data_IF_481723623060
#
_entry.id   IF_481723623060
#
_cell.length_a   1.000
_cell.length_b   1.000
_cell.length_c   1.000
_cell.angle_alpha   90.00
_cell.angle_beta   90.00
_cell.angle_gamma   90.00
#
_symmetry.space_group_name_H-M   'P 1'
#
loop_
_entity.id
_entity.type
_entity.pdbx_description
1 polymer ?
#
# COMPACT_ATOMS: atom_id res chain seq x y z
N UNK A 1 -7.63 -27.00 4.38
CA UNK A 1 -9.13 -27.42 3.49
C UNK A 1 -9.25 -28.58 2.08
N UNK A 2 -7.66 -28.35 1.22
CA UNK A 2 -8.34 -29.44 0.02
C UNK A 2 -8.69 -31.08 1.01
N UNK A 3 -8.00 -31.12 1.77
CA UNK A 3 -8.32 -32.00 2.71
C UNK A 3 -9.46 -32.79 2.50
N UNK A 4 -9.68 -31.41 3.64
CA UNK A 4 -11.40 -31.90 4.64
C UNK A 4 -12.39 -31.65 3.41
N UNK A 5 -12.34 -30.59 2.39
CA UNK A 5 -13.25 -31.15 1.50
C UNK A 5 -13.42 -32.34 0.19
N UNK A 6 -11.99 -32.75 0.24
CA UNK A 6 -11.80 -34.09 -0.21
C UNK A 6 -12.70 -35.38 0.68
N UNK A 7 -12.39 -35.13 2.04
CA UNK A 7 -13.66 -36.25 3.21
C UNK A 7 -14.44 -35.53 3.03
N UNK A 8 -14.68 -34.60 2.87
CA UNK A 8 -16.42 -34.05 3.04
C UNK A 8 -16.47 -33.81 4.56
N UNK A 9 -15.58 -33.80 5.39
CA UNK A 9 -15.78 -33.08 6.40
C UNK A 9 -15.25 -31.41 6.71
N UNK A 10 -15.44 -30.51 5.75
CA UNK A 10 -15.08 -29.04 5.57
C UNK A 10 -16.72 -28.49 6.24
N UNK A 11 -16.39 -27.30 6.95
CA UNK A 11 -17.45 -27.11 7.53
C UNK A 11 -18.22 -25.69 6.85
N UNK A 12 -19.64 -25.38 7.01
CA UNK A 12 -19.98 -24.37 5.88
C UNK A 12 -20.42 -22.81 7.33
N UNK A 13 -19.20 -22.04 7.05
CA UNK A 13 -19.61 -21.01 8.72
C UNK A 13 -20.99 -20.57 8.72
N UNK A 14 -21.82 -20.65 7.46
CA UNK A 14 -23.19 -20.09 7.37
C UNK A 14 -24.32 -21.01 8.71
N UNK A 15 -24.05 -22.34 8.28
CA UNK A 15 -25.05 -23.27 8.67
C UNK A 15 -24.66 -24.58 9.82
N UNK A 16 -23.27 -23.96 9.82
CA UNK A 16 -22.04 -25.30 10.81
C UNK A 16 -22.35 -26.66 10.38
N UNK A 17 -22.76 -26.86 9.13
CA UNK A 17 -23.02 -28.43 8.72
C UNK A 17 -21.64 -28.75 7.54
N UNK A 18 -21.36 -29.93 7.71
CA UNK A 18 -20.23 -30.48 6.97
C UNK A 18 -21.01 -30.49 5.02
N UNK A 19 -19.91 -30.00 4.50
CA UNK A 19 -19.86 -29.85 2.86
C UNK A 19 -19.49 -31.29 2.30
N UNK A 20 -20.64 -31.63 1.68
CA UNK A 20 -20.38 -33.25 1.04
C UNK A 20 -19.53 -33.36 -0.29
N UNK A 21 -18.83 -34.02 -0.43
CA UNK A 21 -18.23 -34.28 -2.15
C UNK A 21 -19.42 -33.46 -2.79
N UNK A 22 -20.46 -34.05 -3.25
CA UNK A 22 -21.43 -33.58 -3.93
C UNK A 22 -22.08 -32.27 -4.01
N UNK A 23 -22.15 -31.76 -3.15
CA UNK A 23 -22.74 -30.61 -2.53
C UNK A 23 -22.44 -29.17 -3.54
N UNK A 24 -23.40 -28.59 -3.96
CA UNK A 24 -23.04 -27.35 -4.52
C UNK A 24 -22.74 -26.42 -3.99
N UNK A 25 -21.41 -25.87 -4.28
CA UNK A 25 -20.55 -24.76 -3.16
C UNK A 25 -20.22 -23.38 -4.04
N UNK A 26 -20.36 -22.24 -3.21
CA UNK A 26 -19.42 -21.22 -4.01
C UNK A 26 -17.94 -21.02 -3.16
N UNK A 27 -17.03 -20.12 -3.41
CA UNK A 27 -15.78 -20.59 -3.08
C UNK A 27 -15.12 -18.33 -2.87
N UNK A 28 -15.39 -17.77 -2.03
CA UNK A 28 -14.78 -16.78 -2.06
C UNK A 28 -13.09 -16.54 -2.73
N UNK A 29 -13.41 -15.69 -4.20
CA UNK A 29 -11.66 -15.76 -4.22
C UNK A 29 -10.59 -14.80 -3.86
N UNK A 30 -11.38 -14.19 -2.50
CA UNK A 30 -10.33 -13.34 -1.87
C UNK A 30 -9.61 -14.35 -0.75
N UNK A 31 -10.87 -14.93 0.28
CA UNK A 31 -10.39 -15.61 1.38
C UNK A 31 -10.76 -16.42 1.26
N UNK A 32 -10.64 -17.60 -0.17
CA UNK A 32 -10.86 -18.98 -0.41
C UNK A 32 -12.40 -19.98 0.20
N UNK A 33 -12.69 -19.24 1.46
CA UNK A 33 -14.15 -20.06 2.26
C UNK A 33 -14.68 -20.50 1.21
N UNK A 34 -14.90 -21.85 1.68
CA UNK A 34 -16.23 -22.41 0.68
C UNK A 34 -17.07 -22.49 1.57
N UNK A 35 -18.51 -22.65 1.01
CA UNK A 35 -19.76 -22.47 1.33
C UNK A 35 -20.59 -22.87 0.90
N UNK A 36 -21.57 -23.89 1.26
CA UNK A 36 -22.84 -23.94 0.35
C UNK A 36 -23.77 -23.42 -0.51
N UNK A 37 -23.78 -23.67 -1.64
CA UNK A 37 -24.24 -22.44 -2.55
C UNK A 37 -25.53 -21.71 -2.28
N UNK A 38 -26.71 -22.69 -1.56
CA UNK A 38 -27.79 -22.42 -0.70
C UNK A 38 -27.89 -21.36 0.36
N UNK A 39 -26.51 -21.72 0.76
CA UNK A 39 -26.39 -20.44 2.02
C UNK A 39 -25.77 -19.28 1.61
N UNK A 40 -24.86 -19.21 0.81
CA UNK A 40 -24.53 -18.03 0.52
C UNK A 40 -26.05 -17.54 -0.45
N UNK A 41 -26.28 -18.04 -0.93
CA UNK A 41 -27.65 -16.95 -1.98
C UNK A 41 -28.38 -16.58 -0.71
N UNK A 42 -28.81 -17.37 0.40
CA UNK A 42 -29.71 -16.46 1.20
C UNK A 42 -29.08 -15.52 1.90
N UNK A 43 -27.70 -15.38 2.05
CA UNK A 43 -26.91 -14.47 2.74
C UNK A 43 -27.25 -13.36 1.92
N UNK A 44 -26.47 -14.09 0.10
CA UNK A 44 -26.89 -12.03 -0.88
C UNK A 44 -28.43 -11.99 -0.54
N UNK A 45 -29.14 -12.96 -0.65
CA UNK A 45 -30.59 -11.97 -0.58
C UNK A 45 -30.62 -11.04 0.53
N UNK A 46 -30.44 -11.19 1.86
CA UNK A 46 -30.14 -10.51 3.53
C UNK A 46 -29.29 -9.16 3.22
N UNK A 47 -28.29 -9.71 2.41
CA UNK A 47 -27.25 -8.48 2.74
C UNK A 47 -27.35 -7.67 1.52
N UNK A 48 -27.74 -7.57 0.60
CA UNK A 48 -27.50 -6.87 -0.29
C UNK A 48 -28.75 -5.74 -0.60
N UNK A 49 -28.46 -4.60 -0.28
CA UNK A 49 -28.99 -3.13 -1.02
C UNK A 49 -28.89 -3.08 -2.18
N UNK A 50 -30.19 -3.06 -2.93
CA UNK A 50 -30.93 -2.70 -4.12
C UNK A 50 -31.25 -3.93 -5.08
N UNK A 51 -32.21 -3.82 -5.57
CA UNK A 51 -33.30 -5.12 -6.42
C UNK A 51 -33.11 -4.39 -7.74
N UNK A 52 -32.29 -5.68 -8.61
CA UNK A 52 -31.69 -5.26 -9.96
C UNK A 52 -31.32 -6.82 -10.38
N UNK A 53 -30.51 -7.18 -11.65
CA UNK A 53 -29.87 -8.36 -11.80
C UNK A 53 -28.28 -8.72 -10.99
N UNK A 54 -27.75 -7.51 -10.47
CA UNK A 54 -26.69 -7.00 -10.11
C UNK A 54 -26.87 -7.03 -8.31
N UNK A 55 -25.87 -8.15 -7.57
CA UNK A 55 -25.91 -7.63 -5.89
C UNK A 55 -25.05 -7.44 -5.51
N UNK A 56 -24.69 -6.23 -4.64
CA UNK A 56 -23.55 -5.93 -4.03
C UNK A 56 -23.72 -6.62 -2.27
N UNK A 57 -22.32 -7.21 -2.61
CA UNK A 57 -22.75 -7.81 -0.68
C UNK A 57 -21.14 -8.24 -0.34
N UNK A 58 -21.31 -8.33 1.16
CA UNK A 58 -20.12 -8.46 1.79
C UNK A 58 -19.65 -9.81 2.47
N UNK A 59 -18.91 -10.39 1.63
CA UNK A 59 -18.07 -12.20 2.05
C UNK A 59 -18.38 -12.29 3.42
N UNK A 60 -18.65 -13.53 3.87
CA UNK A 60 -18.92 -14.04 5.46
C UNK A 60 -17.60 -14.50 6.07
N UNK A 61 -16.71 -14.59 5.04
CA UNK A 61 -15.19 -15.14 5.35
C UNK A 61 -14.60 -13.72 6.15
N UNK A 62 -14.72 -12.63 4.99
CA UNK A 62 -13.59 -11.87 4.66
C UNK A 62 -13.89 -10.27 4.79
N UNK A 63 -15.45 -10.20 4.56
CA UNK A 63 -16.13 -9.36 4.54
C UNK A 63 -15.49 -7.90 3.02
N UNK A 64 -14.65 -8.78 2.25
CA UNK A 64 -14.90 -8.66 1.32
C UNK A 64 -15.85 -8.18 0.23
N UNK A 65 -16.56 -6.90 -0.41
CA UNK A 65 -17.21 -6.38 -0.71
C UNK A 65 -17.46 -7.40 -2.62
N UNK A 66 -18.22 -8.19 -2.59
CA UNK A 66 -18.52 -8.76 -3.60
C UNK A 66 -19.88 -7.89 -4.45
N UNK A 67 -19.63 -7.78 -5.88
CA UNK A 67 -20.70 -6.89 -6.57
C UNK A 67 -21.01 -7.75 -7.79
N UNK A 68 -21.82 -8.13 -8.26
CA UNK A 68 -22.43 -8.94 -9.81
C UNK A 68 -23.45 -9.85 -9.78
N UNK A 69 -23.58 -10.82 -10.51
CA UNK A 69 -24.58 -11.56 -10.39
C UNK A 69 -24.84 -12.82 -9.02
N UNK A 70 -25.46 -13.21 -9.09
CA UNK A 70 -26.24 -14.22 -8.17
C UNK A 70 -24.67 -15.50 -8.04
N UNK A 71 -24.48 -15.62 -7.03
CA UNK A 71 -22.85 -16.65 -7.18
C UNK A 71 -23.35 -17.96 -7.52
N UNK A 72 -22.53 -18.70 -8.26
CA UNK A 72 -23.00 -20.03 -9.53
C UNK A 72 -21.88 -20.78 -8.85
N UNK A 73 -22.39 -22.38 -8.60
CA UNK A 73 -21.51 -23.15 -8.40
C UNK A 73 -20.50 -23.59 -9.44
N UNK A 74 -19.34 -23.17 -9.51
CA UNK A 74 -18.15 -23.16 -10.71
C UNK A 74 -17.23 -23.98 -9.83
N UNK A 75 -16.09 -24.78 -10.48
CA UNK A 75 -14.85 -25.38 -10.21
C UNK A 75 -14.01 -24.43 -9.42
N UNK A 76 -13.16 -24.34 -8.47
CA UNK A 76 -12.08 -23.92 -8.21
C UNK A 76 -11.60 -22.70 -9.46
N UNK A 77 -10.98 -23.31 -10.29
CA UNK A 77 -10.37 -22.41 -11.40
C UNK A 77 -11.57 -21.49 -12.33
N UNK A 78 -13.03 -21.80 -11.68
CA UNK A 78 -14.42 -21.12 -12.62
C UNK A 78 -14.22 -21.58 -14.29
N UNK A 79 -13.54 -22.67 -14.99
CA UNK A 79 -13.26 -22.69 -15.88
C UNK A 79 -15.14 -23.68 -16.28
N UNK A 80 -15.47 -24.34 -15.10
CA UNK A 80 -16.95 -25.46 -15.41
C UNK A 80 -17.31 -25.07 -14.17
N UNK A 81 -18.56 -24.91 -14.69
CA UNK A 81 -19.97 -24.56 -14.02
C UNK A 81 -20.48 -26.43 -13.51
N UNK A 82 -21.08 -26.06 -12.03
CA UNK A 82 -21.44 -27.52 -11.91
C UNK A 82 -20.40 -28.76 -12.13
N UNK A 83 -19.20 -28.51 -11.46
CA UNK A 83 -18.58 -29.93 -11.68
C UNK A 83 -18.77 -31.47 -10.87
N UNK A 84 -18.51 -32.44 -11.87
CA UNK A 84 -19.32 -33.52 -11.50
C UNK A 84 -17.84 -34.23 -10.30
N UNK A 85 -18.56 -34.89 -9.20
CA UNK A 85 -18.04 -35.62 -8.65
C UNK A 85 -16.87 -36.71 -8.90
N UNK A 86 -15.89 -36.60 -9.34
CA UNK A 86 -14.88 -37.78 -9.65
C UNK A 86 -13.97 -38.51 -8.14
N UNK A 87 -13.65 -39.45 -8.46
CA UNK A 87 -12.69 -40.26 -7.81
C UNK A 87 -11.05 -39.71 -7.94
N UNK A 88 -11.20 -39.61 -9.17
CA UNK A 88 -9.37 -39.19 -9.48
C UNK A 88 -9.75 -37.53 -9.19
N UNK A 89 -9.94 -36.90 -9.07
CA UNK A 89 -9.42 -35.71 -8.53
C UNK A 89 -10.64 -35.28 -7.39
N UNK A 90 -9.80 -33.58 -7.19
CA UNK A 90 -10.41 -33.16 -5.99
C UNK A 90 -11.84 -32.79 -5.98
N UNK A 91 -12.55 -33.28 -4.96
CA UNK A 91 -13.98 -32.79 -4.63
C UNK A 91 -14.44 -30.91 -5.18
N UNK A 92 -15.45 -30.55 -5.94
CA UNK A 92 -15.53 -29.18 -6.94
C UNK A 92 -14.17 -28.72 -7.56
N UNK A 93 -13.47 -29.69 -7.39
CA UNK A 93 -12.58 -29.45 -9.08
C UNK A 93 -13.11 -30.14 -10.33
N UNK A 94 -12.78 -29.21 -11.80
CA UNK A 94 -12.67 -29.80 -12.64
C UNK A 94 -11.59 -31.05 -13.03
N UNK A 95 -10.74 -30.87 -12.99
CA UNK A 95 -9.33 -32.13 -12.95
C UNK A 95 -8.28 -31.80 -14.20
N UNK A 96 -8.76 -30.41 -14.68
CA UNK A 96 -7.85 -29.85 -15.75
C UNK A 96 -6.69 -29.05 -15.07
N UNK A 97 -5.82 -28.37 -15.82
CA UNK A 97 -5.03 -27.47 -15.41
C UNK A 97 -5.28 -26.19 -14.49
N UNK A 98 -4.83 -25.60 -13.73
CA UNK A 98 -5.77 -24.66 -13.27
C UNK A 98 -5.83 -23.37 -14.29
N UNK A 99 -4.71 -23.29 -14.47
CA UNK A 99 -4.37 -22.27 -15.23
C UNK A 99 -4.66 -20.55 -14.68
N UNK A 100 -5.08 -20.40 -13.60
CA UNK A 100 -5.43 -18.82 -12.91
C UNK A 100 -4.19 -18.03 -13.07
N UNK A 101 -4.26 -16.63 -13.43
CA UNK A 101 -3.24 -16.05 -13.16
C UNK A 101 -2.47 -15.61 -11.76
N UNK A 102 -1.56 -15.51 -11.74
CA UNK A 102 -0.11 -15.29 -10.48
C UNK A 102 0.21 -14.05 -10.38
N UNK A 103 -0.10 -13.02 -11.20
CA UNK A 103 0.36 -11.31 -11.06
C UNK A 103 1.48 -12.03 -11.96
N UNK A 104 1.69 -12.92 -12.91
CA UNK A 104 3.18 -13.03 -13.91
C UNK A 104 2.69 -13.35 -15.42
N UNK A 105 3.39 -13.51 -16.24
CA UNK A 105 3.26 -14.15 -17.71
C UNK A 105 3.03 -15.36 -17.33
N UNK A 106 3.19 -16.55 -16.44
CA UNK A 106 3.15 -17.88 -16.12
C UNK A 106 1.96 -18.34 -15.34
N UNK A 107 0.98 -18.94 -15.94
CA UNK A 107 0.16 -19.69 -15.91
C UNK A 107 0.06 -20.78 -14.65
N UNK A 108 -0.75 -20.87 -13.57
CA UNK A 108 -0.39 -22.08 -12.90
C UNK A 108 -0.42 -23.35 -13.32
N UNK A 109 0.62 -24.24 -13.49
CA UNK A 109 0.48 -25.49 -13.69
C UNK A 109 -0.51 -26.54 -12.90
N UNK A 110 -0.33 -26.43 -11.75
CA UNK A 110 -1.28 -27.32 -10.99
C UNK A 110 -2.67 -27.70 -11.40
N UNK A 111 -3.28 -29.03 -10.62
CA UNK A 111 -4.83 -29.33 -11.51
C UNK A 111 -5.29 -28.13 -10.53
N UNK A 112 -6.77 -28.03 -11.10
CA UNK A 112 -7.83 -26.99 -10.21
C UNK A 112 -7.72 -27.46 -9.06
N UNK A 113 -7.76 -26.44 -7.91
CA UNK A 113 -7.15 -26.81 -6.48
C UNK A 113 -7.90 -25.57 -6.19
N UNK A 114 -8.40 -25.52 -5.10
CA UNK A 114 -8.60 -24.50 -3.54
C UNK A 114 -7.76 -23.71 -3.42
N UNK A 115 -8.27 -22.50 -2.83
CA UNK A 115 -7.56 -21.78 -2.51
C UNK A 115 -6.41 -20.87 -3.10
N UNK A 116 -5.10 -20.05 -3.03
CA UNK A 116 -4.24 -19.12 -3.73
C UNK A 116 -3.63 -20.41 -4.12
N UNK A 117 -2.99 -19.65 -5.55
CA UNK A 117 -2.29 -20.56 -6.42
C UNK A 117 -0.69 -20.70 -5.61
N UNK A 118 -0.31 -21.82 -5.95
CA UNK A 118 1.20 -21.43 -5.29
C UNK A 118 2.38 -20.71 -6.19
N UNK A 119 3.89 -19.81 -5.25
CA UNK A 119 4.00 -19.28 -5.84
C UNK A 119 4.99 -19.94 -7.16
N UNK A 120 5.53 -18.75 -8.40
CA UNK A 120 5.65 -19.46 -10.03
C UNK A 120 7.09 -19.84 -9.43
N UNK A 121 7.21 -21.36 -9.73
CA UNK A 121 8.59 -21.86 -9.78
C UNK A 121 9.67 -21.31 -10.62
N UNK A 122 8.57 -20.71 -11.79
CA UNK A 122 9.31 -20.44 -13.41
C UNK A 122 10.76 -19.90 -13.29
N UNK A 123 12.32 -20.15 -13.67
CA UNK A 123 13.21 -19.88 -13.44
C UNK A 123 13.46 -18.95 -14.94
N UNK A 124 13.55 -17.41 -14.46
CA UNK A 124 13.23 -16.29 -15.31
C UNK A 124 15.74 -16.55 -15.76
N UNK A 125 15.27 -15.76 -16.68
CA UNK A 125 17.32 -15.39 -17.44
C UNK A 125 17.68 -14.76 -16.37
N UNK A 126 19.12 -14.58 -16.45
CA UNK A 126 20.52 -13.69 -15.68
C UNK A 126 19.59 -12.46 -15.75
N UNK A 127 19.94 -11.73 -14.47
CA UNK A 127 19.91 -10.51 -14.65
C UNK A 127 20.62 -9.62 -13.17
N UNK A 128 20.32 -8.30 -12.66
CA UNK A 128 21.23 -7.66 -11.98
C UNK A 128 19.81 -7.50 -10.65
N UNK A 129 20.72 -7.50 -8.93
CA UNK A 129 19.95 -7.23 -8.31
C UNK A 129 19.26 -5.62 -8.84
N UNK A 130 18.09 -5.07 -7.60
CA UNK A 130 17.46 -4.16 -7.54
C UNK A 130 18.37 -3.07 -7.96
N UNK A 131 19.42 -2.94 -7.08
CA UNK A 131 20.93 -2.10 -6.51
C UNK A 131 22.03 -2.38 -7.53
N UNK A 132 22.37 -3.13 -9.05
CA UNK A 132 23.17 -3.15 -9.64
C UNK A 132 24.21 -3.81 -9.32
N UNK A 133 24.59 -3.83 -8.07
CA UNK A 133 25.87 -4.34 -7.10
C UNK A 133 25.92 -5.85 -7.95
N UNK A 134 25.19 -7.01 -8.31
CA UNK A 134 25.35 -8.51 -7.78
C UNK A 134 24.65 -8.71 -9.09
N UNK A 135 25.15 -10.10 -9.79
CA UNK A 135 24.10 -10.78 -11.14
C UNK A 135 23.96 -12.00 -10.58
N UNK A 136 22.77 -12.35 -10.82
CA UNK A 136 22.17 -13.51 -10.21
C UNK A 136 22.41 -14.15 -12.03
N UNK A 137 22.92 -15.59 -12.14
CA UNK A 137 22.39 -16.60 -12.66
C UNK A 137 20.92 -16.87 -13.17
N UNK A 138 20.10 -17.17 -12.06
CA UNK A 138 18.80 -17.44 -12.18
C UNK A 138 18.60 -17.06 -11.08
N UNK A 139 16.91 -16.67 -11.48
CA UNK A 139 15.93 -16.48 -10.66
C UNK A 139 14.89 -16.64 -10.31
N UNK A 140 13.82 -17.26 -9.17
CA UNK A 140 12.17 -17.70 -9.72
C UNK A 140 11.43 -16.87 -9.44
N UNK A 141 10.55 -17.12 -10.04
CA UNK A 141 9.60 -15.85 -10.57
C UNK A 141 8.82 -15.55 -9.19
N UNK A 142 7.87 -16.39 -8.37
CA UNK A 142 7.26 -15.82 -7.06
C UNK A 142 7.98 -16.06 -6.11
N UNK A 143 9.52 -15.87 -6.49
CA UNK A 143 10.23 -16.08 -4.87
C UNK A 143 9.86 -14.00 -4.55
N UNK A 144 9.79 -13.62 -3.43
CA UNK A 144 9.65 -12.43 -3.11
C UNK A 144 11.23 -11.44 -3.05
N UNK A 145 12.45 -12.46 -3.14
CA UNK A 145 13.62 -11.96 -3.08
C UNK A 145 14.34 -12.16 -4.07
N UNK A 146 13.27 -12.34 -5.14
CA UNK A 146 14.00 -12.53 -6.74
C UNK A 146 14.76 -11.11 -6.82
N UNK A 147 16.09 -11.01 -7.56
CA UNK A 147 16.66 -9.59 -7.67
C UNK A 147 16.99 -9.25 -5.91
N UNK A 148 17.20 -9.22 -5.07
CA UNK A 148 17.63 -9.16 -4.01
C UNK A 148 19.20 -9.63 -3.65
N UNK A 149 20.04 -8.93 -3.53
CA UNK A 149 21.48 -9.61 -3.14
C UNK A 149 21.67 -9.51 -1.67
N UNK A 150 20.39 -9.49 -0.66
CA UNK A 150 20.44 -9.53 0.74
C UNK A 150 21.67 -8.31 1.47
N UNK A 151 22.76 -7.82 0.12
CA UNK A 151 23.08 -6.82 0.91
C UNK A 151 22.36 -5.89 1.18
N UNK A 152 23.55 -4.71 2.10
CA UNK A 152 22.49 -3.06 2.10
C UNK A 152 22.60 -2.08 0.72
N UNK A 153 21.15 -2.20 0.23
CA UNK A 153 21.31 -1.20 -0.67
C UNK A 153 22.51 -0.08 -1.37
N UNK A 154 22.77 0.21 -0.66
CA UNK A 154 23.74 1.60 -0.68
C UNK A 154 23.29 2.61 -2.13
N UNK A 155 22.04 2.60 -2.50
CA UNK A 155 22.05 3.75 -3.28
C UNK A 155 22.02 5.23 -2.49
N UNK A 156 22.59 5.97 -2.91
CA UNK A 156 22.19 7.89 -2.59
C UNK A 156 20.96 7.78 -2.65
N UNK A 157 20.65 8.15 -1.49
CA UNK A 157 19.36 8.84 -1.27
C UNK A 157 18.67 10.15 -1.48
N UNK A 158 17.82 10.23 -1.89
CA UNK A 158 17.08 11.51 -2.20
C UNK A 158 17.70 12.93 -1.59
N UNK A 159 18.37 12.88 -0.39
CA UNK A 159 19.11 13.77 0.45
C UNK A 159 20.52 14.26 -0.31
N UNK A 160 21.09 13.18 -1.29
CA UNK A 160 22.09 13.38 -2.02
C UNK A 160 23.32 13.11 -1.36
N UNK A 161 23.45 12.74 0.47
CA UNK A 161 24.57 12.95 1.01
C UNK A 161 24.37 11.58 1.85
N UNK A 162 23.34 11.06 1.92
CA UNK A 162 23.63 9.28 2.31
C UNK A 162 23.21 8.21 1.86
N UNK A 163 23.78 7.04 1.81
CA UNK A 163 23.39 5.75 1.51
C UNK A 163 22.66 4.99 1.71
N UNK A 164 21.50 4.55 1.04
CA UNK A 164 20.52 3.55 1.41
C UNK A 164 21.33 2.64 2.64
N UNK A 165 20.94 2.41 3.97
CA UNK A 165 21.41 1.16 4.25
C UNK A 165 20.13 0.19 4.73
N UNK A 166 19.12 0.21 3.98
CA UNK A 166 18.26 -1.22 3.86
C UNK A 166 18.70 -2.69 2.91
N UNK A 167 18.37 -3.35 3.50
CA UNK A 167 18.80 -4.22 2.20
C UNK A 167 18.37 -3.87 0.82
N UNK A 168 19.20 -4.99 -0.16
CA UNK A 168 18.23 -4.46 -1.68
C UNK A 168 16.95 -4.72 -1.35
N UNK A 169 16.16 -4.09 -2.70
CA UNK A 169 14.84 -4.01 -2.04
C UNK A 169 14.17 -3.37 -3.68
N UNK A 170 12.98 -3.55 -4.08
CA UNK A 170 12.32 -3.23 -5.20
C UNK A 170 11.93 -1.85 -5.14
N UNK A 171 12.26 -0.79 -5.80
CA UNK A 171 11.14 0.31 -6.05
C UNK A 171 12.49 1.41 -5.65
N UNK A 172 11.87 2.42 -5.32
CA UNK A 172 12.74 3.56 -4.68
C UNK A 172 13.54 3.91 -3.40
N UNK A 173 14.49 4.19 -2.82
CA UNK A 173 14.54 4.33 -1.35
C UNK A 173 14.29 4.81 -0.73
N UNK A 174 13.58 4.62 0.60
CA UNK A 174 13.16 5.71 1.29
C UNK A 174 13.75 6.32 1.75
N UNK A 175 13.26 7.75 2.09
CA UNK A 175 13.64 9.11 3.04
C UNK A 175 14.71 9.07 3.98
N UNK A 176 15.65 10.22 4.16
CA UNK A 176 16.17 9.68 5.07
C UNK A 176 16.49 9.87 6.16
N UNK A 177 16.74 8.89 6.64
CA UNK A 177 16.04 8.43 8.74
C UNK A 177 17.67 9.02 9.55
N UNK A 178 18.30 9.70 8.58
CA UNK A 178 19.45 10.03 9.59
C UNK A 178 19.16 11.23 9.95
N UNK A 179 19.48 11.76 11.31
CA UNK A 179 19.09 13.00 11.73
C UNK A 179 20.37 14.11 12.29
N UNK A 180 19.96 15.19 11.96
CA UNK A 180 21.78 15.85 11.81
C UNK A 180 21.39 17.06 12.98
N UNK A 181 22.04 17.71 13.33
CA UNK A 181 22.23 19.37 14.14
C UNK A 181 22.01 20.50 13.31
N UNK A 182 21.00 20.75 13.07
CA UNK A 182 20.80 21.98 12.54
C UNK A 182 20.10 23.26 13.24
N UNK A 183 21.08 24.63 12.52
CA UNK A 183 20.95 25.88 13.19
C UNK A 183 19.98 26.12 13.02
N UNK A 184 19.31 27.70 13.38
CA UNK A 184 18.06 28.15 13.19
C UNK A 184 18.95 29.22 11.80
N UNK A 185 18.27 29.94 11.04
CA UNK A 185 18.30 30.57 10.60
C UNK A 185 18.71 32.13 11.38
N UNK A 186 18.46 32.02 12.80
CA UNK A 186 19.41 33.17 13.52
C UNK A 186 20.40 33.04 14.13
N UNK A 187 20.89 31.46 13.98
CA UNK A 187 22.12 30.55 14.46
C UNK A 187 22.04 30.53 16.07
N UNK A 188 20.74 31.17 16.77
CA UNK A 188 20.83 31.09 18.13
C UNK A 188 20.48 29.67 18.80
N UNK A 189 19.83 28.84 18.26
CA UNK A 189 19.27 27.50 18.33
C UNK A 189 19.66 26.63 17.45
N UNK A 190 19.98 25.15 18.34
CA UNK A 190 19.78 23.64 17.48
C UNK A 190 19.32 23.21 18.00
N UNK A 191 18.90 21.96 16.49
CA UNK A 191 17.80 21.10 17.02
C UNK A 191 18.49 19.99 16.00
N UNK A 192 17.97 18.70 16.53
CA UNK A 192 18.16 17.68 15.76
C UNK A 192 16.84 17.39 14.87
N UNK A 193 17.45 17.21 13.44
CA UNK A 193 16.47 17.35 12.75
C UNK A 193 17.03 15.97 11.30
N UNK A 194 15.43 15.54 11.22
CA UNK A 194 15.43 14.35 10.15
C UNK A 194 16.65 15.17 8.46
N UNK A 195 17.76 14.76 8.08
CA UNK A 195 18.14 14.50 6.37
C UNK A 195 16.98 14.93 5.70
N UNK A 196 17.04 16.25 4.88
CA UNK A 196 16.32 16.46 4.31
C UNK A 196 14.56 17.41 4.67
N UNK A 197 15.05 17.43 6.24
CA UNK A 197 13.66 18.25 6.68
C UNK A 197 13.32 20.08 5.87
N UNK A 198 12.88 20.55 6.38
CA UNK A 198 12.84 21.71 5.93
C UNK A 198 13.50 22.73 6.99
N UNK A 199 14.15 23.91 6.34
CA UNK A 199 14.74 25.19 7.13
C UNK A 199 14.28 25.29 8.53
N UNK A 200 15.41 25.51 9.24
CA UNK A 200 14.76 25.87 10.90
C UNK A 200 14.68 27.24 11.14
N UNK A 201 13.71 27.56 11.62
CA UNK A 201 13.31 28.77 12.13
C UNK A 201 12.37 28.41 13.26
N UNK A 202 13.12 28.90 14.69
CA UNK A 202 12.78 29.18 16.06
C UNK A 202 11.68 30.15 16.36
N UNK A 203 10.92 29.93 17.57
CA UNK A 203 9.62 30.96 17.69
C UNK A 203 10.27 32.10 18.30
N UNK A 204 11.74 32.10 18.58
CA UNK A 204 12.23 33.76 19.20
C UNK A 204 12.02 34.77 17.96
N UNK A 205 11.96 35.95 18.60
CA UNK A 205 11.96 37.12 17.95
C UNK A 205 13.35 37.28 17.28
N UNK A 206 12.92 37.86 16.13
CA UNK A 206 14.46 37.42 14.98
C UNK A 206 15.00 38.49 15.37
N UNK A 207 14.82 40.09 16.06
CA UNK A 207 15.89 40.71 16.43
C UNK A 207 17.02 41.85 15.55
N UNK A 208 16.62 41.43 14.25
CA UNK A 208 17.88 41.78 13.32
C UNK A 208 17.51 43.50 12.79
N UNK A 209 18.45 44.20 13.21
CA UNK A 209 18.59 45.45 12.52
C UNK A 209 17.36 45.50 11.12
N UNK A 210 16.37 46.54 11.05
CA UNK A 210 15.98 46.88 9.71
C UNK A 210 16.37 47.68 8.99
N UNK A 211 16.45 47.96 7.53
CA UNK A 211 16.97 48.92 6.93
C UNK A 211 17.00 50.01 7.17
N UNK A 212 16.19 50.91 8.32
CA UNK A 212 15.97 51.96 8.72
C UNK A 212 16.96 51.98 9.63
N UNK A 213 17.86 51.24 10.14
CA UNK A 213 18.97 51.56 11.06
C UNK A 213 18.67 51.89 12.39
N UNK A 214 17.01 51.88 12.99
CA UNK A 214 16.76 52.36 13.68
C UNK A 214 15.87 51.43 14.68
N UNK A 215 15.18 50.76 14.16
CA UNK A 215 14.02 49.60 14.37
C UNK A 215 14.60 47.96 14.32
N UNK A 216 14.09 47.11 15.64
CA UNK A 216 14.62 45.87 14.74
C UNK A 216 13.31 45.12 14.57
N UNK A 217 13.45 43.82 14.06
CA UNK A 217 12.54 43.09 13.59
C UNK A 217 11.97 42.13 14.87
N UNK A 218 10.64 42.46 14.46
CA UNK A 218 9.44 42.04 15.92
C UNK A 218 8.92 40.58 15.12
N UNK A 219 9.50 40.32 13.92
CA UNK A 219 8.63 39.16 13.82
C UNK A 219 9.52 37.85 14.31
N UNK A 220 9.25 36.93 14.39
CA UNK A 220 9.41 34.88 14.99
C UNK A 220 10.96 34.86 13.66
N UNK A 221 11.52 33.82 14.17
CA UNK A 221 12.91 33.63 13.72
C UNK A 221 12.19 33.17 12.24
N UNK A 222 12.65 33.80 10.89
CA UNK A 222 12.15 33.40 9.53
C UNK A 222 13.00 33.44 8.70
N UNK A 223 13.15 32.79 7.67
CA UNK A 223 13.86 32.31 6.48
C UNK A 223 13.80 33.76 5.35
N UNK A 224 15.55 33.90 5.23
CA UNK A 224 15.17 35.38 4.77
C UNK A 224 15.14 36.91 4.83
N UNK A 225 15.54 37.94 4.47
CA UNK A 225 15.38 39.36 4.38
C UNK A 225 14.42 39.48 5.67
N UNK A 226 14.39 40.58 6.48
CA UNK A 226 13.28 40.97 7.44
C UNK A 226 12.13 41.89 6.54
N UNK A 227 12.34 42.50 5.04
CA UNK A 227 11.71 43.22 4.93
C UNK A 227 11.93 44.87 5.19
N UNK A 228 10.86 45.39 4.50
CA UNK A 228 10.65 46.58 5.13
C UNK A 228 10.32 47.35 6.46
N UNK A 229 10.85 48.38 7.25
CA UNK A 229 10.50 48.57 8.54
C UNK A 229 8.45 49.42 8.33
N UNK A 230 8.02 48.58 9.11
CA UNK A 230 6.57 48.84 9.45
C UNK A 230 6.33 50.44 9.88
N UNK A 231 7.49 51.22 10.43
CA UNK A 231 7.53 52.21 11.15
C UNK A 231 8.35 52.99 10.05
N UNK A 232 9.06 52.75 9.24
CA UNK A 232 9.60 53.45 8.11
C UNK A 232 8.38 54.38 7.66
N UNK A 233 8.58 55.92 7.50
CA UNK A 233 7.54 56.46 6.71
C UNK A 233 7.27 56.76 5.28
N UNK A 234 8.32 55.92 4.60
CA UNK A 234 8.09 55.57 3.42
C UNK A 234 7.25 54.39 3.09
N UNK A 235 6.80 54.04 4.00
CA UNK A 235 6.23 52.34 3.54
C UNK A 235 4.45 52.87 3.71
N UNK A 236 4.62 53.79 4.23
CA UNK A 236 2.91 54.30 4.60
C UNK A 236 2.93 55.76 3.50
N UNK A 237 3.71 56.09 3.13
CA UNK A 237 3.25 56.89 1.52
C UNK A 237 2.79 58.95 3.01
N UNK A 238 3.72 58.65 4.06
CA UNK A 238 3.03 59.88 4.62
C UNK A 238 1.89 59.87 5.53
N UNK A 239 1.44 58.29 5.68
CA UNK A 239 -0.07 58.07 6.76
C UNK A 239 0.64 57.54 7.72
N UNK A 240 -0.41 58.11 8.92
CA UNK A 240 -0.16 57.31 9.97
C UNK A 240 -0.42 55.74 10.18
N UNK A 241 0.69 54.81 10.79
CA UNK A 241 0.28 53.58 10.91
C UNK A 241 -0.87 52.71 11.72
N UNK A 242 -1.44 53.82 12.60
CA UNK A 242 -2.77 53.52 12.73
C UNK A 242 -3.76 53.87 12.01
N UNK A 243 -3.64 54.30 10.55
CA UNK A 243 -4.83 54.29 9.78
C UNK A 243 -5.77 55.53 9.78
N UNK A 244 -5.86 56.32 11.08
CA UNK A 244 -6.81 57.03 11.45
C UNK A 244 -6.64 58.96 11.03
N UNK A 245 -4.91 59.05 10.72
CA UNK A 245 -4.92 60.38 10.13
C UNK A 245 -3.60 60.23 9.06
N UNK A 246 -3.13 61.40 8.23
CA UNK A 246 -2.61 61.76 7.71
C UNK A 246 -1.25 61.96 8.21
N UNK A 247 -1.55 62.62 9.20
CA UNK A 247 -0.09 62.32 10.15
C UNK A 247 -0.29 62.61 11.86
N UNK A 248 0.67 61.54 12.28
CA UNK A 248 0.59 61.79 13.87
C UNK A 248 1.37 62.81 14.43
N UNK A 249 0.84 63.64 15.22
CA UNK A 249 1.53 64.61 15.96
C UNK A 249 2.37 64.42 16.73
#
# INVERSE_FOLDING_TARGET
MAEMLGRGTYECMICLSKISRGAPIWSCGQCWAALHLKCIHQWVKKSSDMGGDEHSWPCPGCRYHHIGPMPEYTCFCGKLTQPEPSPHWLAHSCGEVCGRDRGCPHSCPELCHPGPCPPCTAIGKPGQCHCGKEQFQTSRCGDPTRWSCGSACGRILACGRHSCPIRCHVGDCPPCTVTSLRRCFCGATESERLCGSEEFACTSTCGKLLKCGRHRCERTCHAGDCGACPRDPAVWGGRCACGRTERCK
#
